data_IF_899849675425
#
_entry.id   IF_899849675425
#
_cell.length_a   1.000
_cell.length_b   1.000
_cell.length_c   1.000
_cell.angle_alpha   90.00
_cell.angle_beta   90.00
_cell.angle_gamma   90.00
#
_symmetry.space_group_name_H-M   'P 1'
#
loop_
_entity.id
_entity.type
_entity.pdbx_description
1 polymer ?
#
# COMPACT_ATOMS: atom_id res chain seq x y z
N UNK A 1 0.30 15.11 -6.52
CA UNK A 1 1.38 14.18 -5.93
C UNK A 1 2.41 15.32 -5.48
N UNK A 2 2.93 16.03 -5.90
CA UNK A 2 4.28 16.83 -4.83
C UNK A 2 3.83 17.16 -3.78
N UNK A 3 2.92 18.42 -4.22
CA UNK A 3 2.38 18.83 -3.04
C UNK A 3 1.73 17.82 -1.64
N UNK A 4 1.24 16.94 -2.18
CA UNK A 4 0.57 15.26 -1.21
C UNK A 4 1.34 15.08 -0.72
N UNK A 5 2.81 14.92 -1.57
CA UNK A 5 4.03 14.05 -0.37
C UNK A 5 4.80 15.03 0.25
N UNK A 6 5.00 15.93 -0.12
CA UNK A 6 5.49 17.31 1.13
C UNK A 6 4.66 17.20 2.23
N UNK A 7 2.99 17.29 1.85
CA UNK A 7 2.66 17.28 3.17
C UNK A 7 2.33 16.14 4.36
N UNK A 8 2.53 14.83 3.53
CA UNK A 8 2.74 13.66 3.95
C UNK A 8 3.86 12.96 4.48
N UNK A 9 5.22 13.86 4.11
CA UNK A 9 6.13 14.05 4.86
C UNK A 9 6.62 14.82 6.01
N UNK A 10 6.21 15.93 5.94
CA UNK A 10 5.79 16.82 7.04
C UNK A 10 5.20 16.75 8.30
N UNK A 11 4.04 16.14 8.01
CA UNK A 11 2.80 16.02 9.09
C UNK A 11 2.91 14.75 9.64
N UNK A 12 2.79 14.47 11.27
CA UNK A 12 3.20 13.60 11.93
C UNK A 12 3.66 14.00 13.02
N UNK A 13 3.90 13.12 14.58
CA UNK A 13 4.49 13.05 15.30
C UNK A 13 5.85 12.43 15.22
N UNK A 14 7.34 13.28 15.36
CA UNK A 14 6.84 14.79 15.76
C UNK A 14 7.12 15.66 13.98
N UNK A 15 6.07 16.88 14.12
CA UNK A 15 6.08 17.66 13.24
C UNK A 15 7.52 17.84 12.96
N UNK A 16 7.59 18.16 11.35
CA UNK A 16 9.20 18.12 10.16
C UNK A 16 8.29 19.42 9.50
N UNK A 17 9.52 20.77 9.87
CA UNK A 17 8.98 21.66 8.83
C UNK A 17 9.67 21.13 7.25
N UNK A 18 9.15 22.18 6.36
CA UNK A 18 9.72 21.52 5.09
C UNK A 18 11.03 21.47 4.51
N UNK A 19 11.50 22.91 5.22
CA UNK A 19 12.51 23.18 4.87
C UNK A 19 14.21 22.46 5.42
N UNK A 20 13.62 21.37 6.59
CA UNK A 20 14.30 20.41 7.44
C UNK A 20 14.18 19.03 6.53
N UNK A 21 13.03 18.68 5.81
CA UNK A 21 13.26 17.38 5.28
C UNK A 21 14.22 17.55 4.29
N UNK A 22 14.77 18.32 3.31
CA UNK A 22 15.91 18.01 2.48
C UNK A 22 17.37 17.68 3.01
N UNK A 23 17.90 18.40 4.31
CA UNK A 23 18.94 17.85 5.06
C UNK A 23 18.38 16.32 5.67
N UNK A 24 16.98 16.28 6.40
CA UNK A 24 17.02 14.77 6.95
C UNK A 24 16.89 13.66 5.80
N UNK A 25 16.76 13.54 4.96
CA UNK A 25 16.70 12.43 3.52
C UNK A 25 18.02 12.53 2.99
N UNK A 26 18.32 13.66 2.62
CA UNK A 26 19.64 13.71 1.94
C UNK A 26 20.86 14.35 2.46
N UNK A 27 21.42 14.30 3.99
CA UNK A 27 22.32 14.14 4.74
C UNK A 27 22.57 13.36 5.98
N UNK A 28 21.23 13.00 6.14
CA UNK A 28 21.39 11.47 7.30
C UNK A 28 21.34 12.52 8.31
N UNK A 29 20.41 12.69 8.54
CA UNK A 29 19.88 13.52 10.24
C UNK A 29 19.75 12.31 10.86
N UNK A 30 20.48 11.68 12.21
CA UNK A 30 20.71 11.24 13.15
C UNK A 30 19.63 11.44 14.56
N UNK A 31 18.91 12.52 14.41
CA UNK A 31 18.24 13.09 15.26
C UNK A 31 16.84 12.26 15.04
N UNK A 32 15.93 12.13 16.45
CA UNK A 32 14.55 10.61 16.01
C UNK A 32 13.63 11.35 14.70
N UNK A 33 13.89 12.43 14.67
CA UNK A 33 12.99 13.04 13.88
C UNK A 33 13.24 12.97 12.17
N UNK A 34 14.29 13.06 12.44
CA UNK A 34 15.22 12.37 10.76
C UNK A 34 15.00 10.82 10.76
N UNK A 35 15.54 10.21 11.76
CA UNK A 35 14.94 8.55 11.68
C UNK A 35 13.53 8.17 11.23
N UNK A 36 12.55 8.79 11.91
CA UNK A 36 11.04 8.72 11.45
C UNK A 36 11.00 9.38 10.08
N UNK A 37 11.23 10.36 9.81
CA UNK A 37 11.11 10.40 8.14
C UNK A 37 11.74 9.40 7.32
N UNK A 38 12.74 8.64 7.43
CA UNK A 38 13.77 8.09 6.83
C UNK A 38 13.18 6.58 6.81
N UNK A 39 13.25 6.18 8.07
CA UNK A 39 12.45 4.66 8.05
C UNK A 39 11.21 4.63 8.30
N UNK A 40 10.60 5.21 8.85
CA UNK A 40 8.71 5.47 9.09
C UNK A 40 7.84 6.01 7.70
N UNK A 41 8.47 7.06 7.56
CA UNK A 41 7.55 8.40 6.52
C UNK A 41 7.50 8.04 5.09
N UNK A 42 9.26 7.98 4.51
CA UNK A 42 9.45 7.86 3.15
C UNK A 42 8.95 6.34 2.70
N UNK A 43 9.22 5.35 3.04
CA UNK A 43 8.80 4.15 2.64
C UNK A 43 7.12 3.73 3.03
N UNK A 44 6.56 4.45 3.57
CA UNK A 44 4.76 4.39 3.51
C UNK A 44 4.55 5.33 2.32
N UNK A 45 5.38 6.44 2.49
CA UNK A 45 4.69 7.50 1.02
C UNK A 45 4.93 6.90 0.03
N UNK A 46 6.35 5.90 -0.45
CA UNK A 46 6.35 5.47 -1.31
C UNK A 46 5.61 3.86 -1.98
N UNK A 47 5.15 3.09 -0.66
CA UNK A 47 4.07 2.04 -0.77
C UNK A 47 2.56 2.74 -1.12
N UNK A 48 2.44 4.03 -0.93
CA UNK A 48 1.22 4.46 -0.93
C UNK A 48 1.30 4.60 -2.39
N UNK A 49 2.54 5.95 -3.10
CA UNK A 49 2.28 6.45 -4.34
C UNK A 49 1.99 4.94 -5.22
N UNK A 50 2.83 3.97 -4.83
CA UNK A 50 2.66 2.46 -6.00
C UNK A 50 1.83 2.05 -5.92
N UNK A 51 1.46 1.98 -4.59
CA UNK A 51 -0.25 1.22 -4.58
C UNK A 51 -1.02 2.28 -5.38
N UNK A 52 -1.58 3.25 -4.78
CA UNK A 52 -1.79 4.11 -5.76
C UNK A 52 -2.31 4.27 -7.14
N UNK A 53 -0.85 4.05 -7.91
CA UNK A 53 -0.45 3.65 -9.31
C UNK A 53 -1.00 2.43 -9.77
N UNK A 54 -0.73 1.31 -9.29
CA UNK A 54 -1.17 0.20 -9.60
C UNK A 54 -2.39 -0.13 -9.64
N UNK A 55 -3.70 0.92 -8.49
CA UNK A 55 -5.24 0.78 -8.37
C UNK A 55 -5.36 1.49 -9.51
N UNK A 56 -5.21 2.67 -9.73
CA UNK A 56 -5.53 3.65 -11.08
C UNK A 56 -5.19 3.12 -12.25
N UNK A 57 -3.87 2.57 -12.47
CA UNK A 57 -3.71 1.50 -13.67
C UNK A 57 -4.92 0.11 -13.73
N UNK A 58 -5.08 -0.43 -13.04
CA UNK A 58 -6.08 -1.96 -13.09
C UNK A 58 -7.38 -1.37 -12.88
N UNK A 59 -7.87 0.18 -12.65
CA UNK A 59 -8.84 0.73 -12.77
C UNK A 59 -9.35 0.81 -14.06
N UNK A 60 -8.44 1.36 -14.66
CA UNK A 60 -8.35 2.14 -16.61
C UNK A 60 -8.66 0.74 -17.46
N UNK A 61 -7.56 -0.45 -17.01
CA UNK A 61 -7.46 -1.59 -17.31
C UNK A 61 -8.97 -2.01 -17.61
N UNK A 62 -9.64 -2.09 -16.48
CA UNK A 62 -10.67 -3.15 -16.23
C UNK A 62 -12.08 -2.36 -16.92
N UNK A 63 -11.83 -0.83 -16.50
CA UNK A 63 -12.86 0.18 -17.02
C UNK A 63 -12.89 0.04 -18.76
N UNK A 64 -11.99 -0.28 -19.31
CA UNK A 64 -12.06 0.06 -20.92
C UNK A 64 -12.07 -1.71 -20.88
N UNK A 65 -11.68 -2.58 -20.73
CA UNK A 65 -12.01 -3.87 -20.85
C UNK A 65 -13.76 -4.58 -20.74
N UNK A 66 -13.90 -3.77 -19.83
CA UNK A 66 -15.56 -3.65 -19.73
C UNK A 66 -16.39 -3.03 -20.11
N UNK A 67 -15.60 -1.64 -21.06
CA UNK A 67 -15.99 -0.67 -20.92
C UNK A 67 -17.56 0.43 -20.36
N UNK A 68 -16.77 0.17 -19.26
CA UNK A 68 -18.22 0.34 -18.10
C UNK A 68 -17.25 1.17 -17.33
N UNK A 69 -17.52 3.07 -17.57
CA UNK A 69 -16.75 3.69 -16.37
C UNK A 69 -16.62 3.83 -14.65
N UNK A 70 -17.51 3.04 -14.58
CA UNK A 70 -18.31 2.44 -13.07
C UNK A 70 -17.62 1.10 -12.61
N UNK A 71 -16.80 0.30 -13.67
CA UNK A 71 -16.10 -1.00 -12.83
C UNK A 71 -14.71 -0.79 -12.19
N UNK A 72 -14.97 -1.52 -11.20
CA UNK A 72 -13.33 -1.67 -10.01
C UNK A 72 -12.95 -2.43 -9.73
N UNK A 73 -11.60 -3.19 -9.28
CA UNK A 73 -10.64 -4.16 -9.29
C UNK A 73 -11.13 -4.92 -8.05
N UNK A 74 -12.08 -4.09 -7.24
CA UNK A 74 -12.75 -5.22 -6.05
C UNK A 74 -13.94 -5.82 -7.05
N UNK A 75 -14.77 -5.84 -7.49
CA UNK A 75 -15.84 -6.80 -8.05
C UNK A 75 -15.11 -8.20 -8.79
N UNK A 76 -14.01 -8.02 -9.11
CA UNK A 76 -13.30 -9.48 -9.37
C UNK A 76 -12.91 -10.44 -8.28
N UNK A 77 -12.91 -10.18 -6.77
CA UNK A 77 -13.21 -11.43 -5.91
C UNK A 77 -12.06 -10.93 -5.35
N UNK A 78 -10.83 -10.23 -5.66
CA UNK A 78 -9.59 -9.78 -5.61
C UNK A 78 -9.17 -9.52 -4.29
N UNK A 79 -10.25 -8.21 -3.96
CA UNK A 79 -9.95 -8.03 -2.51
C UNK A 79 -10.20 -8.96 -1.36
N UNK A 80 -11.58 -9.47 -1.59
CA UNK A 80 -11.96 -10.57 -0.99
C UNK A 80 -11.07 -11.90 -0.33
N UNK A 81 -11.00 -12.43 -1.63
CA UNK A 81 -9.53 -13.76 -1.61
C UNK A 81 -8.36 -13.17 -0.62
N UNK A 82 -7.71 -11.97 -1.16
CA UNK A 82 -6.45 -11.59 -0.15
C UNK A 82 -6.73 -11.07 1.08
N UNK A 83 -8.44 -10.85 1.83
CA UNK A 83 -8.38 -10.60 2.96
C UNK A 83 -8.59 -11.93 3.45
N UNK A 84 -9.12 -12.80 2.80
CA UNK A 84 -9.49 -14.45 3.40
C UNK A 84 -7.98 -14.79 3.39
N UNK A 85 -6.86 -14.66 2.70
CA UNK A 85 -5.75 -15.22 3.06
C UNK A 85 -5.16 -14.71 4.07
N UNK A 86 -5.16 -13.33 4.49
CA UNK A 86 -4.50 -12.83 6.17
C UNK A 86 -5.47 -13.05 6.76
N UNK A 87 -6.49 -13.18 6.60
CA UNK A 87 -7.70 -13.60 7.99
C UNK A 87 -7.57 -14.88 8.28
N UNK A 88 -7.34 -16.17 7.99
CA UNK A 88 -7.42 -17.43 7.47
C UNK A 88 -6.63 -17.66 9.16
N UNK A 89 -5.63 -17.63 8.59
CA UNK A 89 -4.07 -17.87 9.65
C UNK A 89 -5.15 -17.22 11.01
N UNK A 90 -4.82 -16.31 11.45
CA UNK A 90 -5.61 -15.54 12.37
C UNK A 90 -6.75 -16.28 13.41
N UNK A 91 -7.87 -16.59 12.48
CA UNK A 91 -8.66 -17.00 12.52
C UNK A 91 -9.24 -19.07 13.07
N UNK A 92 -7.78 -19.28 12.27
CA UNK A 92 -7.34 -20.33 12.90
C UNK A 92 -6.14 -20.77 13.79
N UNK A 93 -6.07 -19.44 14.32
CA UNK A 93 -5.08 -19.69 15.44
C UNK A 93 -3.63 -20.20 15.01
N UNK A 94 -2.85 -19.87 13.58
CA UNK A 94 -2.00 -20.73 13.20
C UNK A 94 -1.22 -19.33 13.56
N UNK A 95 0.05 -19.16 14.44
CA UNK A 95 0.98 -18.58 14.67
C UNK A 95 2.08 -18.37 13.04
N UNK A 96 1.89 -17.59 12.06
CA UNK A 96 2.80 -17.44 11.06
C UNK A 96 3.83 -16.15 11.14
N UNK A 97 4.78 -16.21 10.68
CA UNK A 97 5.72 -14.92 10.15
C UNK A 97 5.17 -13.86 9.77
N UNK A 98 5.18 -12.28 10.46
CA UNK A 98 4.59 -11.43 9.55
C UNK A 98 5.04 -11.46 8.36
N UNK A 99 6.44 -11.82 7.91
CA UNK A 99 6.87 -11.74 6.42
C UNK A 99 5.97 -12.64 5.57
N UNK A 100 5.15 -13.67 5.98
CA UNK A 100 4.55 -14.27 5.12
C UNK A 100 3.17 -13.60 4.90
N UNK A 101 2.68 -12.70 5.62
CA UNK A 101 1.32 -12.15 5.25
C UNK A 101 1.17 -11.01 3.84
N UNK A 102 2.27 -10.31 2.90
CA UNK A 102 1.96 -10.29 2.22
C UNK A 102 1.65 -11.29 1.12
N UNK A 103 2.76 -12.84 0.79
CA UNK A 103 2.03 -13.85 0.03
C UNK A 103 1.21 -14.42 0.12
N UNK A 104 0.28 -14.76 1.60
CA UNK A 104 -0.31 -14.86 1.26
C UNK A 104 -1.71 -14.25 1.02
N UNK A 105 -1.82 -12.95 1.32
CA UNK A 105 -2.63 -11.73 0.61
C UNK A 105 -2.93 -11.80 -0.81
N UNK A 106 -1.52 -12.53 -1.50
CA UNK A 106 -1.31 -12.05 -3.02
C UNK A 106 -2.01 -13.41 -3.49
N UNK A 107 -1.76 -14.70 -2.53
CA UNK A 107 -1.92 -16.18 -2.76
C UNK A 107 -3.41 -16.01 -2.74
N UNK A 108 -4.15 -15.53 -1.54
CA UNK A 108 -5.31 -15.27 -1.70
C UNK A 108 -6.29 -14.05 -2.88
N UNK A 109 -5.83 -13.66 -3.40
CA UNK A 109 -6.26 -12.57 -4.27
C UNK A 109 -6.32 -13.19 -5.54
N UNK A 110 -4.83 -13.83 -6.04
CA UNK A 110 -5.20 -15.04 -7.32
C UNK A 110 -5.91 -16.01 -7.22
N UNK A 111 -6.65 -16.47 -5.75
CA UNK A 111 -7.02 -17.39 -5.69
C UNK A 111 -8.88 -16.37 -6.30
N UNK A 112 -8.96 -15.98 -5.05
CA UNK A 112 -10.15 -14.83 -5.45
C UNK A 112 -10.78 -14.62 -6.60
N UNK A 113 -9.23 -14.05 -7.49
CA UNK A 113 -9.80 -13.39 -8.97
C UNK A 113 -10.00 -14.72 -10.15
N UNK A 114 -9.33 -16.00 -9.86
CA UNK A 114 -9.15 -17.13 -10.18
C UNK A 114 -10.96 -17.61 -10.74
N UNK A 115 -11.05 -17.58 -9.19
CA UNK A 115 -12.25 -18.40 -9.08
C UNK A 115 -13.40 -17.39 -9.50
N UNK A 116 -13.35 -16.23 -9.39
CA UNK A 116 -14.60 -15.70 -10.13
C UNK A 116 -14.44 -15.26 -11.69
N UNK A 117 -13.71 -15.74 -12.39
CA UNK A 117 -13.46 -15.41 -13.62
C UNK A 117 -13.43 -16.59 -14.18
N UNK A 118 -13.59 -18.03 -13.53
CA UNK A 118 -13.88 -19.06 -14.24
C UNK A 118 -15.48 -19.68 -14.05
#
# INVERSE_FOLDING_TARGET
>A
MALSSLCALSLGTPTVPPHRLVGAVLEGDTTLAGIVVTELRVPRLVLALVAGACLGAAGLVLQEALRNPLAVPEMLGVSSGAALGVAAPLVLALSLPAAVQPLLAIGGAVLGGGLTLL
#
